data_IF_359872508640
#
_entry.id   IF_359872508640
#
_cell.length_a   1.000
_cell.length_b   1.000
_cell.length_c   1.000
_cell.angle_alpha   90.00
_cell.angle_beta   90.00
_cell.angle_gamma   90.00
#
_symmetry.space_group_name_H-M   'P 1'
#
loop_
_entity.id
_entity.type
_entity.pdbx_description
1 polymer ?
#
# COMPACT_ATOMS: atom_id res chain seq x y z
N UNK A 1 -26.50 16.96 -6.09
CA UNK A 1 -25.52 15.51 -6.75
C UNK A 1 -24.03 15.95 -6.89
N UNK A 2 -23.24 15.63 -5.87
CA UNK A 2 -21.65 15.57 -6.08
C UNK A 2 -21.16 14.51 -7.00
N UNK A 3 -20.64 15.39 -8.08
CA UNK A 3 -19.90 14.55 -9.14
C UNK A 3 -19.44 13.07 -8.20
N UNK A 4 -19.73 12.02 -8.88
CA UNK A 4 -18.92 10.77 -8.62
C UNK A 4 -17.63 11.09 -9.70
N UNK A 5 -16.59 11.91 -8.98
CA UNK A 5 -15.82 11.85 -10.03
C UNK A 5 -14.94 10.08 -9.94
N UNK A 6 -14.67 10.46 -11.32
CA UNK A 6 -14.01 9.03 -11.74
C UNK A 6 -12.98 8.36 -10.95
N UNK A 7 -13.02 7.41 -10.79
CA UNK A 7 -11.95 6.44 -10.31
C UNK A 7 -10.26 6.50 -10.44
N UNK A 8 -9.95 8.22 -10.90
CA UNK A 8 -9.26 8.42 -11.63
C UNK A 8 -7.98 8.57 -10.19
N UNK A 9 -7.46 7.35 -9.65
CA UNK A 9 -5.80 7.73 -8.65
C UNK A 9 -6.43 8.68 -7.56
N UNK A 10 -6.62 7.88 -6.72
CA UNK A 10 -6.69 8.64 -4.81
C UNK A 10 -5.21 8.57 -4.65
N UNK A 11 -4.95 9.75 -4.48
CA UNK A 11 -3.53 10.41 -4.00
C UNK A 11 -2.65 9.17 -3.16
N UNK A 12 -1.76 8.78 -2.87
CA UNK A 12 -1.27 7.59 -2.08
C UNK A 12 0.24 8.28 -1.61
N UNK A 13 0.03 8.33 0.30
CA UNK A 13 0.83 8.99 0.53
C UNK A 13 1.47 8.06 1.52
N UNK A 14 2.97 7.42 1.45
CA UNK A 14 3.48 6.22 2.44
C UNK A 14 4.25 7.31 3.25
N UNK A 15 3.82 6.87 4.59
CA UNK A 15 4.70 7.58 5.69
C UNK A 15 6.05 7.16 5.77
N UNK A 16 7.07 7.75 5.87
CA UNK A 16 8.30 7.19 5.92
C UNK A 16 8.39 6.05 6.69
N UNK A 17 7.79 5.66 8.28
CA UNK A 17 8.43 4.28 8.73
C UNK A 17 7.46 3.24 7.89
N UNK A 18 6.06 3.32 7.69
CA UNK A 18 6.12 2.15 6.22
C UNK A 18 7.21 2.05 5.35
N UNK A 19 7.44 3.45 4.79
CA UNK A 19 7.80 2.90 3.63
C UNK A 19 9.60 2.50 3.69
N UNK A 20 10.20 2.72 5.35
CA UNK A 20 11.62 2.55 5.52
C UNK A 20 11.30 1.29 5.38
N UNK A 21 10.22 0.29 6.30
CA UNK A 21 9.61 -0.93 6.37
C UNK A 21 9.67 -1.91 5.69
N UNK A 22 9.19 -1.68 4.23
CA UNK A 22 8.58 -2.08 2.93
C UNK A 22 10.14 -2.23 2.21
N UNK A 23 11.03 -1.23 2.33
CA UNK A 23 12.25 -1.47 2.33
C UNK A 23 13.17 -2.78 2.55
N UNK A 24 13.21 -2.70 4.10
CA UNK A 24 13.82 -3.35 4.91
C UNK A 24 13.40 -5.11 4.52
N UNK A 25 11.89 -4.88 4.72
CA UNK A 25 11.58 -6.27 4.53
C UNK A 25 11.42 -6.98 3.17
N UNK A 26 11.84 -6.09 2.21
CA UNK A 26 11.31 -6.52 1.06
C UNK A 26 12.73 -6.61 -0.07
N UNK A 27 13.81 -5.80 0.26
CA UNK A 27 15.31 -5.55 -0.92
C UNK A 27 15.00 -4.15 -1.16
N UNK A 28 16.11 -3.35 -0.78
CA UNK A 28 16.34 -2.14 -1.62
C UNK A 28 16.33 -1.85 -3.03
N UNK A 29 17.22 -3.29 -3.63
CA UNK A 29 17.15 -3.10 -5.03
C UNK A 29 16.41 -2.86 -6.18
N UNK A 30 14.95 -3.00 -5.34
CA UNK A 30 14.01 -2.82 -6.40
C UNK A 30 12.69 -1.75 -6.08
N UNK A 31 13.08 -1.06 -5.24
CA UNK A 31 12.84 -0.19 -4.46
C UNK A 31 11.45 0.74 -5.29
N UNK A 32 11.89 0.80 -6.37
CA UNK A 32 10.33 1.82 -7.28
C UNK A 32 8.99 0.74 -7.82
N UNK A 33 9.99 -0.49 -8.21
CA UNK A 33 8.35 -1.87 -8.13
C UNK A 33 7.53 -1.65 -7.24
N UNK A 34 8.59 -1.74 -5.70
CA UNK A 34 7.89 -2.14 -4.74
C UNK A 34 7.06 -1.01 -4.29
N UNK A 35 7.60 0.70 -4.36
CA UNK A 35 6.61 1.71 -4.60
C UNK A 35 5.45 1.59 -5.50
N UNK A 36 5.56 0.97 -6.13
CA UNK A 36 4.16 1.00 -7.16
C UNK A 36 3.40 0.04 -6.63
N UNK A 37 4.00 -1.34 -6.21
CA UNK A 37 3.28 -2.19 -5.80
C UNK A 37 2.34 -2.29 -4.71
N UNK A 38 3.05 -1.82 -3.57
CA UNK A 38 2.60 -0.46 -2.44
C UNK A 38 1.34 0.00 -2.69
N UNK A 39 1.50 1.38 -3.47
CA UNK A 39 0.58 2.28 -4.22
C UNK A 39 -0.38 1.38 -4.41
N UNK A 40 -0.48 0.10 -5.35
CA UNK A 40 -1.52 -0.29 -6.14
C UNK A 40 -2.43 -1.25 -5.35
N UNK A 41 -1.34 -1.65 -4.21
CA UNK A 41 -2.39 -2.58 -3.28
C UNK A 41 -3.07 -1.92 -2.31
N UNK A 42 -2.63 -0.45 -1.95
CA UNK A 42 -3.09 0.44 -1.31
C UNK A 42 -4.68 0.72 -1.70
N UNK A 43 -4.63 1.30 -3.21
CA UNK A 43 -5.67 1.63 -3.75
C UNK A 43 -6.52 0.78 -4.44
N UNK A 44 -6.03 -0.43 -4.47
CA UNK A 44 -6.94 -2.06 -4.57
C UNK A 44 -7.97 -2.12 -3.16
N UNK A 45 -6.74 -2.15 -2.25
CA UNK A 45 -7.46 -2.32 -0.86
C UNK A 45 -8.44 -1.17 -0.87
N UNK A 46 -8.64 0.10 -0.89
CA UNK A 46 -9.76 1.33 -1.03
C UNK A 46 -10.45 0.89 -1.61
N UNK A 47 -10.36 0.42 -2.59
CA UNK A 47 -11.73 0.62 -4.20
C UNK A 47 -12.61 -0.98 -3.82
N UNK A 48 -11.66 -1.33 -2.70
CA UNK A 48 -12.86 -3.00 -2.35
C UNK A 48 -13.22 -3.11 -1.27
N UNK A 49 -13.25 -1.75 -0.54
CA UNK A 49 -13.44 -1.72 0.87
C UNK A 49 -15.18 -2.68 0.85
N UNK A 50 -15.51 -2.83 2.13
CA UNK A 50 -16.75 -3.73 2.04
C UNK A 50 -17.97 -2.36 2.34
N UNK A 51 -17.55 -1.64 3.10
CA UNK A 51 -18.29 -0.18 2.90
C UNK A 51 -17.87 0.92 2.53
N UNK A 52 -18.83 2.02 1.51
CA UNK A 52 -17.72 2.91 1.19
C UNK A 52 -17.73 4.51 2.17
N UNK A 53 -18.44 4.15 3.92
CA UNK A 53 -18.11 4.86 4.38
C UNK A 53 -16.77 4.67 5.82
N UNK A 54 -16.36 3.24 5.15
CA UNK A 54 -15.11 2.70 5.97
C UNK A 54 -14.04 4.14 5.77
N UNK A 55 -12.70 4.91 6.64
CA UNK A 55 -12.41 5.77 6.22
C UNK A 55 -10.86 5.03 6.58
N UNK A 56 -10.79 3.64 6.65
CA UNK A 56 -9.64 2.72 6.94
C UNK A 56 -10.01 1.64 6.72
N UNK A 57 -8.37 1.20 5.92
CA UNK A 57 -8.65 -0.43 5.74
C UNK A 57 -7.51 -0.82 5.82
N UNK A 58 -7.68 -2.17 6.10
CA UNK A 58 -5.99 -3.26 6.43
C UNK A 58 -5.66 -3.93 4.98
N UNK A 59 -4.83 -3.62 4.35
CA UNK A 59 -4.39 -4.96 3.69
C UNK A 59 -3.08 -5.50 4.12
N UNK A 60 -2.70 -6.81 3.57
CA UNK A 60 -1.49 -7.22 3.72
C UNK A 60 -0.78 -7.15 1.60
N UNK A 61 0.34 -6.96 1.89
CA UNK A 61 1.30 -7.13 0.79
C UNK A 61 2.30 -8.40 0.64
N UNK A 62 1.85 -8.82 -0.14
CA UNK A 62 3.13 -10.18 -0.25
C UNK A 62 3.60 -10.39 -1.90
N UNK A 63 5.57 -10.17 -1.66
CA UNK A 63 6.19 -10.00 -2.43
C UNK A 63 7.30 -10.76 -2.35
N UNK A 64 7.36 -11.49 -3.55
CA UNK A 64 8.44 -12.28 -3.76
C UNK A 64 10.12 -11.74 -4.06
N UNK A 65 10.97 -12.14 -3.01
CA UNK A 65 12.59 -11.05 -3.07
C UNK A 65 13.46 -12.40 -3.55
N UNK A 66 14.29 -11.75 -4.33
CA UNK A 66 15.66 -12.73 -4.60
C UNK A 66 16.98 -12.63 -3.55
N UNK A 67 16.90 -13.17 -2.54
CA UNK A 67 18.09 -13.47 -2.10
C UNK A 67 19.34 -14.14 -2.28
N UNK A 68 19.87 -13.73 -3.61
CA UNK A 68 21.36 -14.27 -3.66
C UNK A 68 20.51 -15.40 -5.02
N UNK A 69 20.83 -16.71 -4.81
CA UNK A 69 20.00 -17.72 -5.22
C UNK A 69 18.66 -18.15 -5.22
N UNK A 70 18.16 -17.92 -4.25
CA UNK A 70 16.78 -18.02 -3.78
C UNK A 70 15.84 -17.31 -4.51
N UNK A 71 14.60 -17.29 -3.86
CA UNK A 71 13.36 -16.57 -3.75
C UNK A 71 12.85 -16.88 -2.64
N UNK A 72 12.44 -16.05 -2.07
CA UNK A 72 11.66 -16.19 -0.39
C UNK A 72 10.33 -15.32 -0.70
N UNK A 73 9.35 -15.90 0.16
CA UNK A 73 8.42 -14.49 -0.06
C UNK A 73 8.40 -14.47 1.71
N UNK A 74 7.57 -12.83 1.25
CA UNK A 74 7.39 -12.28 2.46
C UNK A 74 6.23 -11.37 2.35
N UNK A 75 5.02 -11.39 3.36
CA UNK A 75 4.00 -10.56 3.54
C UNK A 75 4.23 -9.72 4.90
N UNK A 76 3.69 -8.47 4.29
CA UNK A 76 3.84 -7.67 5.59
C UNK A 76 2.17 -6.64 5.69
N UNK A 77 1.69 -6.85 6.81
CA UNK A 77 0.46 -5.82 6.93
C UNK A 77 0.60 -4.56 6.59
N UNK A 78 -0.03 -3.64 6.59
CA UNK A 78 -0.03 -1.68 6.18
C UNK A 78 -1.70 -1.82 6.41
N UNK A 79 -1.92 -0.48 7.10
CA UNK A 79 -2.86 0.97 7.14
C UNK A 79 -3.15 1.62 6.35
N UNK A 80 -4.17 1.61 5.71
CA UNK A 80 -4.63 2.85 4.73
C UNK A 80 -5.43 4.14 5.38
N UNK A 81 -5.57 4.91 5.69
CA UNK A 81 -6.37 5.79 6.16
C UNK A 81 -6.43 6.74 5.39
N UNK A 82 -8.43 7.33 4.62
CA UNK A 82 -8.33 9.03 4.25
C UNK A 82 -8.24 9.77 4.98
N UNK A 83 -7.47 10.41 4.61
CA UNK A 83 -7.51 11.73 5.04
C UNK A 83 -7.08 13.38 4.16
N UNK A 84 -7.45 14.49 4.29
CA UNK A 84 -7.27 15.16 3.53
C UNK A 84 -7.22 14.96 2.06
N UNK A 85 -8.26 14.32 1.89
CA UNK A 85 -8.14 13.95 0.09
C UNK A 85 -7.31 13.05 -0.09
N UNK A 86 -6.24 12.54 0.72
CA UNK A 86 -5.11 11.17 0.41
C UNK A 86 -5.16 10.03 1.25
N UNK A 87 -4.70 9.15 0.58
CA UNK A 87 -4.42 7.72 1.26
C UNK A 87 -3.14 7.51 1.90
N UNK A 88 -3.06 7.90 3.12
CA UNK A 88 -2.22 7.79 4.06
C UNK A 88 -1.75 6.48 4.18
N UNK A 89 -0.68 6.16 4.32
CA UNK A 89 -0.40 4.48 4.57
C UNK A 89 0.79 4.28 5.30
N UNK A 90 0.19 3.48 6.50
CA UNK A 90 1.03 3.49 7.64
C UNK A 90 1.18 1.77 7.92
N UNK A 91 2.41 1.24 9.21
CA UNK A 91 2.34 -0.11 9.22
C UNK A 91 1.01 -0.57 9.91
N UNK A 92 0.79 -1.66 9.39
CA UNK A 92 -0.37 -2.43 10.22
C UNK A 92 0.21 -3.48 11.27
N UNK A 93 -0.29 -3.90 12.57
CA UNK A 93 -0.36 -4.58 13.29
C UNK A 93 -0.17 -5.93 12.83
#
# INVERSE_FOLDING_TARGET
>A
MTNRLSLAFTPVSITLPAWEHAIEVFDFSQWERRQFALIKATQDAWNHRSDPDIQQVTFSLTLFVRLGGETAERTQNFVARYVDDVLVVTLGE
#
